data_IF_953832602974
#
_entry.id   IF_953832602974
#
_cell.length_a   1.000
_cell.length_b   1.000
_cell.length_c   1.000
_cell.angle_alpha   90.00
_cell.angle_beta   90.00
_cell.angle_gamma   90.00
#
_symmetry.space_group_name_H-M   'P 1'
#
loop_
_entity.id
_entity.type
_entity.pdbx_description
1 polymer ?
#
# COMPACT_ATOMS: atom_id res chain seq x y z
N UNK A 1 -7.51 7.77 12.71
CA UNK A 1 -7.01 7.63 10.95
C UNK A 1 -8.47 6.58 10.75
N UNK A 2 -8.86 6.60 9.48
CA UNK A 2 -9.91 5.35 8.96
C UNK A 2 -8.84 4.38 8.18
N UNK A 3 -7.75 4.31 8.24
CA UNK A 3 -7.19 2.98 8.08
C UNK A 3 -5.18 3.32 8.28
N UNK A 4 -4.72 2.32 8.35
CA UNK A 4 -3.12 2.75 9.14
C UNK A 4 -2.42 1.52 8.02
N UNK A 5 -1.93 1.92 6.97
CA UNK A 5 -1.19 0.88 6.08
C UNK A 5 0.40 0.99 6.57
N UNK A 6 0.98 -0.06 6.81
CA UNK A 6 2.08 -0.93 6.66
C UNK A 6 2.64 -1.00 5.82
N UNK A 7 3.83 -0.37 5.31
CA UNK A 7 4.71 -0.89 4.22
C UNK A 7 6.30 -0.43 4.50
N UNK A 8 7.16 -1.19 3.16
CA UNK A 8 8.40 -1.25 3.40
C UNK A 8 9.14 -2.48 4.09
N UNK A 9 10.45 -2.93 3.91
CA UNK A 9 10.62 -4.21 4.37
C UNK A 9 10.67 -4.39 6.04
N UNK A 10 10.55 -3.85 6.57
CA UNK A 10 10.16 -4.06 8.19
C UNK A 10 8.59 -4.26 8.08
N UNK A 11 7.69 -4.32 7.10
CA UNK A 11 6.47 -4.27 7.78
C UNK A 11 5.99 -5.10 8.31
N UNK A 12 6.13 -6.48 7.85
CA UNK A 12 5.84 -7.95 8.90
C UNK A 12 6.49 -7.93 9.50
N UNK A 13 7.90 -7.45 10.25
CA UNK A 13 8.25 -7.41 11.57
C UNK A 13 7.97 -6.85 13.00
N UNK A 14 7.26 -5.65 12.24
CA UNK A 14 7.31 -4.44 13.35
C UNK A 14 5.70 -3.89 13.29
N UNK A 15 4.49 -4.62 12.01
CA UNK A 15 3.12 -4.36 12.58
C UNK A 15 2.46 -4.86 13.65
N UNK A 16 2.72 -6.00 14.39
CA UNK A 16 2.01 -5.92 15.43
C UNK A 16 2.71 -4.97 16.53
N UNK A 17 4.02 -4.67 16.51
CA UNK A 17 3.91 -3.51 17.78
C UNK A 17 3.81 -2.42 17.39
N UNK A 18 3.46 -1.96 15.93
CA UNK A 18 2.30 -0.88 15.62
C UNK A 18 0.93 -0.98 15.98
N UNK A 19 0.25 -2.21 15.37
CA UNK A 19 -1.22 -2.34 16.15
C UNK A 19 -1.22 -2.39 17.68
N UNK A 20 -0.33 -2.65 18.51
CA UNK A 20 -0.73 -2.18 20.05
C UNK A 20 -0.35 -1.47 20.21
N UNK A 21 -0.01 -0.49 19.82
CA UNK A 21 0.60 1.50 19.77
C UNK A 21 -0.90 2.18 19.24
N UNK A 22 -1.60 1.68 17.94
CA UNK A 22 -2.29 2.72 17.74
C UNK A 22 -3.69 1.90 17.13
N UNK A 23 -3.84 0.56 17.68
CA UNK A 23 -5.36 -0.27 17.83
C UNK A 23 -5.75 -1.23 16.69
N UNK A 24 -5.52 -0.61 15.54
CA UNK A 24 -5.41 -1.20 14.03
C UNK A 24 -4.49 -0.60 13.06
N UNK A 25 -3.96 -1.55 12.51
CA UNK A 25 -3.04 -1.72 11.00
C UNK A 25 -3.34 -2.37 9.86
N UNK A 26 -3.16 -2.28 9.01
CA UNK A 26 -2.90 -3.41 7.85
C UNK A 26 -1.57 -3.23 6.82
N UNK A 27 -0.90 -4.71 6.94
CA UNK A 27 0.00 -4.90 6.30
C UNK A 27 -0.16 -4.68 4.54
N UNK A 28 0.52 -3.92 3.92
CA UNK A 28 0.50 -3.95 2.40
C UNK A 28 0.44 -5.55 1.90
N UNK A 29 0.04 -6.14 0.51
CA UNK A 29 -0.02 -7.10 -0.02
C UNK A 29 1.36 -7.27 -0.73
N UNK A 30 2.63 -7.88 -0.80
CA UNK A 30 3.94 -7.56 -0.91
C UNK A 30 4.28 -6.26 -0.04
N UNK A 31 4.80 -5.68 0.70
CA UNK A 31 4.84 -4.41 1.24
C UNK A 31 6.22 -3.74 0.52
N UNK A 32 7.31 -4.50 0.10
CA UNK A 32 8.40 -4.01 -0.82
C UNK A 32 7.83 -2.99 -1.51
N UNK A 33 6.91 -3.70 -2.42
CA UNK A 33 6.48 -3.20 -3.43
C UNK A 33 5.32 -2.72 -3.81
N UNK A 34 4.76 -1.79 -2.85
CA UNK A 34 3.19 -1.61 -2.78
C UNK A 34 3.27 -0.34 -3.21
N UNK A 35 4.95 0.68 -3.38
CA UNK A 35 4.44 1.90 -4.47
C UNK A 35 4.66 1.58 -5.70
N UNK A 36 5.52 0.68 -5.81
CA UNK A 36 6.03 0.17 -7.63
C UNK A 36 4.06 -0.27 -8.21
N UNK A 37 3.43 -1.10 -7.26
CA UNK A 37 2.13 -1.40 -7.55
C UNK A 37 1.17 -0.52 -7.49
N UNK A 38 1.43 0.65 -6.99
CA UNK A 38 0.46 1.48 -7.39
C UNK A 38 0.78 2.61 -7.78
N UNK A 39 2.00 2.86 -8.12
CA UNK A 39 1.87 3.50 -9.66
C UNK A 39 2.02 2.39 -11.50
N UNK A 40 1.98 1.50 -10.96
CA UNK A 40 1.66 0.71 -12.21
C UNK A 40 0.06 1.04 -12.43
N UNK A 41 -0.96 0.60 -11.19
CA UNK A 41 -2.11 0.63 -12.00
C UNK A 41 -2.69 1.93 -12.01
N UNK A 42 -2.07 3.41 -11.67
CA UNK A 42 -2.15 4.45 -12.02
C UNK A 42 -1.74 5.00 -13.53
N UNK A 43 -0.80 4.07 -13.81
CA UNK A 43 -0.07 4.34 -15.37
C UNK A 43 -0.82 3.67 -15.94
N UNK A 44 -1.85 2.16 -15.58
CA UNK A 44 -3.00 1.86 -16.67
C UNK A 44 -4.24 2.09 -16.89
N UNK A 45 -4.54 2.94 -15.76
CA UNK A 45 -5.77 3.83 -15.66
C UNK A 45 -5.27 4.84 -16.52
N UNK A 46 -4.63 5.87 -16.40
CA UNK A 46 -4.21 7.09 -17.36
C UNK A 46 -4.10 6.89 -18.95
N UNK A 47 -3.62 5.53 -19.17
CA UNK A 47 -3.61 4.35 -20.37
C UNK A 47 -4.88 4.50 -21.12
N UNK A 48 -5.33 3.78 -19.92
CA UNK A 48 -7.41 3.90 -20.54
C UNK A 48 -7.89 5.03 -20.63
N UNK A 49 -7.71 6.62 -19.78
CA UNK A 49 -8.13 6.98 -20.26
C UNK A 49 -7.94 7.89 -21.90
N UNK A 50 -6.51 8.02 -22.26
CA UNK A 50 -6.41 8.11 -23.40
C UNK A 50 -6.75 7.54 -24.62
N UNK A 51 -6.91 6.16 -24.21
CA UNK A 51 -7.18 5.25 -25.46
C UNK A 51 -8.87 5.30 -25.84
N UNK A 52 -9.27 6.30 -24.70
CA UNK A 52 -10.54 6.23 -24.55
C UNK A 52 -11.58 7.65 -25.25
N UNK A 53 -10.47 8.30 -25.53
CA UNK A 53 -10.78 9.96 -26.15
C UNK A 53 -10.93 10.03 -27.94
#
# INVERSE_FOLDING_TARGET
FDEIIVTGGGAELFASAIEDLVGGVKVAEKPQQANAEGFFKYGMFKVSEEDGE
#
